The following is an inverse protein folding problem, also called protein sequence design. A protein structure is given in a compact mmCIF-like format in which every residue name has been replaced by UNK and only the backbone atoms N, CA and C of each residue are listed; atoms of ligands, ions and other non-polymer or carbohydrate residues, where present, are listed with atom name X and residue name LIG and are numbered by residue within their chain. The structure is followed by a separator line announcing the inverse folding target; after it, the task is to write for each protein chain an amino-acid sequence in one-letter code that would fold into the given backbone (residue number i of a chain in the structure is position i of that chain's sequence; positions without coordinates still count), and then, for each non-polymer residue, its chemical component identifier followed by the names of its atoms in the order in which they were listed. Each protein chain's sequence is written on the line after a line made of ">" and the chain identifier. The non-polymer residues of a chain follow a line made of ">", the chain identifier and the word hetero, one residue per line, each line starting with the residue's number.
data_IF_775531126295
#
_entry.id   IF_775531126295
#
_cell.length_a   1.000
_cell.length_b   1.000
_cell.length_c   1.000
_cell.angle_alpha   90.00
_cell.angle_beta   90.00
_cell.angle_gamma   90.00
#
_symmetry.space_group_name_H-M   'P 1'
#
loop_
_entity.id
_entity.type
_entity.pdbx_description
1 polymer ?
#
# COMPACT_ATOMS: atom_id res chain seq x y z
N UNK A 1 -17.41 1.50 -10.22
CA UNK A 1 -16.28 0.37 -10.38
C UNK A 1 -15.28 0.48 -10.67
N UNK A 2 -15.01 1.71 -11.98
CA UNK A 2 -14.09 1.17 -12.71
C UNK A 2 -12.77 2.35 -12.18
N UNK A 3 -13.08 3.28 -10.94
CA UNK A 3 -11.57 4.03 -10.50
C UNK A 3 -11.14 3.29 -9.42
N UNK A 4 -12.28 2.30 -8.70
CA UNK A 4 -11.40 1.78 -8.09
C UNK A 4 -10.71 0.16 -8.50
N UNK A 5 -11.59 -0.43 -9.06
CA UNK A 5 -10.40 -1.27 -9.91
C UNK A 5 -9.24 -1.19 -10.28
N UNK A 6 -9.11 0.26 -11.56
CA UNK A 6 -7.67 0.90 -11.98
C UNK A 6 -7.21 1.35 -10.64
N UNK A 7 -7.23 1.78 -9.55
CA UNK A 7 -6.67 2.13 -8.12
C UNK A 7 -5.93 0.62 -7.95
N UNK A 8 -6.49 -0.51 -7.70
CA UNK A 8 -5.83 -1.77 -7.54
C UNK A 8 -5.36 -2.38 -7.94
N UNK A 9 -5.33 -2.58 -9.92
CA UNK A 9 -4.25 -2.82 -11.12
C UNK A 9 -2.76 -1.59 -10.92
N UNK A 10 -3.45 -0.40 -10.69
CA UNK A 10 -2.32 0.55 -10.49
C UNK A 10 -1.30 0.17 -9.23
N UNK A 11 -1.76 -0.26 -7.70
CA UNK A 11 -1.48 -1.03 -6.75
C UNK A 11 -0.55 -2.05 -6.92
N UNK A 12 -0.69 -3.12 -7.42
CA UNK A 12 -0.43 -4.42 -8.20
C UNK A 12 0.68 -4.09 -8.95
N UNK A 13 0.39 -3.56 -10.04
CA UNK A 13 1.87 -2.85 -10.68
C UNK A 13 2.61 -2.34 -10.26
N UNK A 14 2.19 -1.26 -9.23
CA UNK A 14 3.70 -0.97 -8.38
C UNK A 14 4.14 -1.67 -7.03
N UNK A 15 3.75 -3.20 -7.14
CA UNK A 15 4.34 -3.76 -6.05
C UNK A 15 4.61 -5.07 -6.47
N UNK A 16 4.37 -5.36 -8.01
CA UNK A 16 4.74 -6.53 -8.51
C UNK A 16 6.23 -5.81 -9.23
N UNK A 17 7.23 -7.15 -9.67
CA UNK A 17 8.22 -7.29 -10.27
C UNK A 17 7.86 -7.03 -11.66
N UNK A 18 8.73 -6.68 -12.68
CA UNK A 18 8.78 -7.11 -14.48
C UNK A 18 9.34 -7.03 -14.63
N UNK A 19 10.32 -7.43 -15.90
CA UNK A 19 11.21 -7.27 -16.42
C UNK A 19 11.16 -5.90 -17.22
N UNK A 20 10.33 -5.03 -17.36
CA UNK A 20 9.92 -3.87 -17.98
C UNK A 20 10.34 -2.45 -16.59
N UNK A 21 10.25 -3.45 -15.39
CA UNK A 21 10.00 -2.43 -14.08
C UNK A 21 11.24 -3.03 -12.75
N UNK A 22 12.23 -2.69 -13.04
CA UNK A 22 13.32 -3.08 -12.07
C UNK A 22 13.00 -2.73 -10.42
N UNK A 23 13.26 -3.34 -9.74
CA UNK A 23 13.39 -3.13 -8.50
C UNK A 23 14.58 -3.00 -8.06
N UNK A 24 14.81 -1.98 -7.54
CA UNK A 24 15.96 -1.37 -6.65
C UNK A 24 16.06 -1.86 -5.06
N UNK A 25 16.74 -2.67 -4.28
CA UNK A 25 17.14 -2.55 -2.95
C UNK A 25 17.86 -1.75 -2.71
N UNK A 26 16.96 -0.78 -1.81
CA UNK A 26 17.75 0.37 -1.34
C UNK A 26 18.76 -0.75 0.66
N UNK A 27 19.99 -1.17 -0.08
CA UNK A 27 20.31 -1.09 1.72
C UNK A 27 20.92 -0.68 2.60
N UNK A 28 20.32 0.13 3.81
CA UNK A 28 20.58 1.18 4.45
C UNK A 28 19.87 0.40 5.88
N UNK A 29 20.93 0.40 6.68
CA UNK A 29 21.34 0.04 8.17
C UNK A 29 19.73 -0.02 9.39
N UNK A 30 19.15 -1.04 8.42
CA UNK A 30 17.78 -1.37 9.50
C UNK A 30 17.18 -2.43 8.64
N UNK A 31 16.93 -3.49 9.66
CA UNK A 31 16.18 -4.82 9.61
C UNK A 31 14.93 -5.02 8.65
N UNK A 32 14.73 -3.52 7.61
CA UNK A 32 13.68 -4.27 6.61
C UNK A 32 13.97 -4.18 5.44
N UNK A 33 13.95 -4.87 4.33
CA UNK A 33 14.46 -4.98 3.05
C UNK A 33 13.21 -4.37 2.38
N UNK A 34 13.75 -2.97 2.26
CA UNK A 34 13.22 -1.95 1.44
C UNK A 34 13.52 -2.10 -0.05
N UNK A 35 12.31 -2.42 -0.88
CA UNK A 35 12.58 -2.39 -2.04
C UNK A 35 12.04 -1.38 -2.62
N UNK A 36 12.37 -0.03 -3.60
CA UNK A 36 12.26 0.72 -3.58
C UNK A 36 12.43 0.95 -5.75
N UNK A 37 11.11 0.93 -6.79
CA UNK A 37 11.36 1.31 -7.84
C UNK A 37 10.48 3.13 -8.50
N UNK A 38 11.52 3.57 -9.38
CA UNK A 38 10.78 4.80 -10.20
C UNK A 38 10.49 4.49 -11.05
N UNK A 39 8.96 5.38 -11.28
CA UNK A 39 8.56 5.29 -12.53
C UNK A 39 8.41 7.10 -12.97
N UNK A 40 8.81 7.10 -14.15
CA UNK A 40 8.78 8.67 -14.99
C UNK A 40 6.60 8.58 -15.78
N UNK A 41 6.05 9.83 -15.35
CA UNK A 41 4.96 9.73 -15.46
C UNK A 41 4.61 11.30 -16.30
N UNK A 42 4.74 11.39 -17.81
CA UNK A 42 4.20 12.38 -18.49
C UNK A 42 3.30 11.99 -19.23
N UNK A 43 3.13 11.34 -19.98
CA UNK A 43 1.96 10.80 -20.56
C UNK A 43 0.57 9.33 -20.00
N UNK A 44 0.66 9.49 -18.96
CA UNK A 44 0.19 8.25 -18.40
C UNK A 44 -1.42 8.87 -17.73
N UNK A 45 -2.86 8.67 -18.36
CA UNK A 45 -3.28 8.86 -17.61
C UNK A 45 -3.63 8.38 -16.56
N UNK A 46 -4.46 9.06 -15.70
CA UNK A 46 -4.83 8.53 -14.44
C UNK A 46 -3.71 8.62 -13.86
N UNK A 47 -2.47 8.87 -13.65
CA UNK A 47 -1.33 9.43 -12.92
C UNK A 47 -0.89 10.80 -12.89
N UNK A 48 -1.12 11.13 -11.59
CA UNK A 48 0.21 12.40 -12.00
C UNK A 48 1.20 12.45 -13.15
N UNK A 49 1.13 13.65 -13.49
CA UNK A 49 2.14 14.18 -14.47
C UNK A 49 3.31 14.06 -13.45
N UNK A 50 4.74 13.62 -13.64
CA UNK A 50 6.28 13.81 -12.52
C UNK A 50 6.98 12.49 -12.39
N UNK A 51 7.43 12.52 -11.19
CA UNK A 51 8.28 11.84 -10.67
C UNK A 51 7.60 10.73 -9.91
N UNK A 52 6.93 9.57 -9.93
CA UNK A 52 6.46 8.74 -8.92
C UNK A 52 6.97 7.45 -8.69
N UNK A 53 7.66 7.43 -7.62
CA UNK A 53 8.18 6.44 -6.72
C UNK A 53 7.26 5.17 -5.91
N UNK A 54 7.57 4.03 -6.34
CA UNK A 54 6.88 3.06 -5.72
C UNK A 54 7.79 2.70 -4.57
N UNK A 55 7.60 2.35 -3.12
CA UNK A 55 8.30 1.42 -2.23
C UNK A 55 7.37 0.18 -1.20
N UNK A 56 7.62 -0.77 -1.31
CA UNK A 56 7.46 -1.73 -0.88
C UNK A 56 8.48 -2.47 0.13
N UNK A 57 7.92 -3.05 1.14
CA UNK A 57 8.57 -4.24 1.95
C UNK A 57 7.65 -5.02 2.74
N UNK A 58 8.54 -5.81 3.51
CA UNK A 58 7.29 -6.92 3.80
C UNK A 58 8.05 -7.28 4.89
N UNK A 59 6.70 -7.78 6.27
CA UNK A 59 7.57 -8.41 7.09
C UNK A 59 6.56 -9.25 8.11
N UNK A 60 7.24 -10.07 8.90
CA UNK A 60 6.23 -10.84 9.55
C UNK A 60 5.63 -10.38 10.67
N UNK A 61 4.67 -10.79 11.00
CA UNK A 61 3.59 -10.71 12.57
C UNK A 61 2.71 -12.00 12.83
N UNK A 62 2.97 -11.88 14.18
CA UNK A 62 2.42 -13.46 15.00
C UNK A 62 1.38 -12.81 15.10
N UNK A 63 0.61 -12.68 14.37
CA UNK A 63 -0.98 -12.23 14.18
C UNK A 63 -1.73 -13.01 12.80
N UNK A 64 -2.76 -13.60 13.39
CA UNK A 64 -3.61 -14.00 12.17
C UNK A 64 -4.60 -13.03 11.35
N UNK A 65 -4.55 -13.33 10.06
CA UNK A 65 -4.60 -12.71 8.81
C UNK A 65 -5.51 -12.05 8.72
N UNK A 66 -6.83 -12.35 9.14
CA UNK A 66 -7.89 -11.57 9.55
C UNK A 66 -7.94 -10.39 10.43
N UNK A 67 -7.43 -10.80 11.39
CA UNK A 67 -6.88 -9.81 12.66
C UNK A 67 -5.92 -8.39 12.06
N UNK A 68 -5.20 -8.97 11.09
CA UNK A 68 -4.63 -7.86 10.67
C UNK A 68 -5.27 -7.27 9.61
N UNK A 69 -6.56 -8.01 8.72
CA UNK A 69 -7.07 -7.26 7.69
C UNK A 69 -8.09 -6.38 8.32
N UNK A 70 -8.83 -6.66 9.64
CA UNK A 70 -9.65 -5.92 10.58
C UNK A 70 -9.27 -4.76 10.72
N UNK A 71 -7.86 -4.72 11.17
CA UNK A 71 -7.11 -3.98 11.77
C UNK A 71 -6.91 -3.00 10.74
N UNK A 72 -6.37 -3.00 9.71
CA UNK A 72 -5.91 -2.49 8.64
C UNK A 72 -6.66 -1.18 7.84
N UNK A 73 -8.26 -2.51 7.73
CA UNK A 73 -9.43 -1.92 6.91
C UNK A 73 -10.04 -0.74 7.79
N UNK A 74 -9.71 -0.65 9.15
CA UNK A 74 -10.43 0.29 10.06
C UNK A 74 -9.47 1.46 9.79
N UNK A 75 -10.91 2.87 9.86
CA UNK A 75 -10.35 4.50 9.97
C UNK A 75 -9.31 4.65 10.25
N UNK A 76 -10.47 4.44 11.67
CA UNK A 76 -9.79 5.35 12.97
C UNK A 76 -8.14 4.49 13.57
N UNK A 77 -7.84 3.55 13.22
CA UNK A 77 -6.89 2.71 13.30
C UNK A 77 -5.83 3.50 12.08
N UNK A 78 -6.51 3.46 11.22
CA UNK A 78 -5.48 4.53 9.52
C UNK A 78 -5.08 5.25 10.27
N UNK A 79 -5.82 6.47 10.67
CA UNK A 79 -5.58 7.82 11.16
C UNK A 79 -4.52 7.98 12.17
N UNK A 80 -4.87 6.96 13.23
CA UNK A 80 -3.66 6.69 13.82
C UNK A 80 -1.68 6.41 13.42
N UNK A 81 -2.51 5.84 12.48
CA UNK A 81 -1.13 4.84 11.73
C UNK A 81 -0.78 5.58 10.63
N UNK A 82 -1.31 6.80 10.05
CA UNK A 82 -1.18 7.41 8.90
C UNK A 82 -1.86 9.17 9.13
N UNK A 83 -1.27 10.04 9.84
CA UNK A 83 -1.40 11.27 10.17
C UNK A 83 -2.04 12.20 9.07
N UNK A 84 -3.82 12.16 8.73
CA UNK A 84 -4.02 12.44 7.78
C UNK A 84 -4.91 13.58 8.46
N UNK A 85 -4.83 15.41 8.22
CA UNK A 85 -5.63 15.90 8.25
C UNK A 85 -5.87 16.97 7.32
N UNK A 86 -6.28 17.06 6.42
CA UNK A 86 -6.71 17.85 5.08
C UNK A 86 -8.45 17.73 4.65
N UNK A 87 -8.89 19.22 5.10
CA UNK A 87 -10.52 19.01 4.95
C UNK A 87 -11.26 18.94 3.65
N UNK A 88 -10.37 18.59 2.22
CA UNK A 88 -10.90 18.73 1.00
C UNK A 88 -10.86 17.28 0.17
N UNK A 89 -9.93 16.20 0.48
CA UNK A 89 -9.80 14.95 0.39
C UNK A 89 -10.39 13.67 0.89
N UNK A 90 -11.25 12.90 0.00
CA UNK A 90 -11.76 11.34 0.14
C UNK A 90 -10.47 10.71 0.13
N UNK A 91 -10.94 9.25 0.69
CA UNK A 91 -10.24 8.24 1.13
C UNK A 91 -10.83 7.33 -0.04
N UNK A 92 -10.38 7.08 -1.23
CA UNK A 92 -11.16 5.86 -2.03
C UNK A 92 -10.67 4.68 -1.44
N UNK A 93 -10.98 3.30 -0.67
CA UNK A 93 -10.71 2.29 -0.76
C UNK A 93 -11.29 0.78 -1.11
N UNK A 94 -10.55 0.04 -1.16
CA UNK A 94 -11.14 -1.24 -2.09
C UNK A 94 -10.36 -2.10 -1.17
N UNK A 95 -11.22 -3.15 -0.81
CA UNK A 95 -10.35 -4.19 0.22
C UNK A 95 -11.41 -5.43 -0.42
N UNK A 96 -10.43 -6.73 -0.44
CA UNK A 96 -10.87 -8.18 -0.57
C UNK A 96 -10.46 -9.08 0.07
N UNK A 97 -11.12 -10.22 0.43
CA UNK A 97 -10.45 -11.65 1.08
C UNK A 97 -10.26 -12.40 -0.33
N UNK A 98 -9.61 -13.71 -0.50
CA UNK A 98 -9.69 -14.26 -1.29
C UNK A 98 -8.56 -15.59 -0.77
N UNK A 99 -8.21 -16.48 -1.47
CA UNK A 99 -7.68 -18.08 -0.99
C UNK A 99 -5.98 -17.64 -0.98
N UNK A 100 -5.55 -16.87 -1.53
CA UNK A 100 -4.16 -16.56 -2.08
C UNK A 100 -3.84 -15.30 -1.11
N UNK A 101 -4.63 -14.84 -0.06
CA UNK A 101 -4.54 -13.26 1.10
C UNK A 101 -5.55 -12.43 1.13
N UNK A 102 -5.28 -11.70 1.72
CA UNK A 102 -6.18 -10.34 1.88
C UNK A 102 -5.61 -9.09 0.88
N UNK A 103 -6.01 -8.13 0.96
CA UNK A 103 -5.75 -6.57 0.66
C UNK A 103 -6.49 -5.70 1.31
N UNK A 104 -5.91 -4.20 1.01
CA UNK A 104 -6.45 -3.22 1.74
C UNK A 104 -6.05 -2.34 0.62
N UNK A 105 -6.62 -1.58 -0.06
CA UNK A 105 -6.10 -0.65 -1.00
C UNK A 105 -6.35 0.62 -0.85
N UNK A 106 -6.22 1.82 -0.92
CA UNK A 106 -6.52 2.88 -0.39
C UNK A 106 -5.93 4.18 -1.65
N UNK A 107 -6.68 5.52 -1.74
CA UNK A 107 -5.58 6.10 -2.62
C UNK A 107 -6.61 7.52 -2.16
N UNK A 108 -6.20 8.67 -1.55
CA UNK A 108 -6.32 10.12 -1.66
C UNK A 108 -7.08 10.51 -2.98
N UNK A 109 -8.31 10.56 -2.92
CA UNK A 109 -9.07 11.37 -3.95
C UNK A 109 -9.37 12.85 -4.12
N UNK A 110 -9.24 13.85 -4.44
CA UNK A 110 -10.38 15.20 -4.60
C UNK A 110 -11.57 14.99 -4.60
N UNK A 111 -12.32 15.63 -3.60
CA UNK A 111 -13.85 16.09 -3.73
C UNK A 111 -14.35 16.09 -4.81
N UNK A 112 -14.26 17.05 -5.62
CA UNK A 112 -14.25 17.75 -6.77
C UNK A 112 -14.41 16.62 -7.84
N UNK A 113 -13.00 15.72 -8.10
CA UNK A 113 -12.78 14.75 -8.96
C UNK A 113 -13.55 13.89 -8.37
N UNK A 114 -14.02 13.10 -7.23
CA UNK A 114 -15.27 12.34 -6.96
C UNK A 114 -16.14 12.45 -8.08
N UNK A 115 -16.86 14.00 -7.47
CA UNK A 115 -17.98 14.03 -7.84
C UNK A 115 -18.06 14.18 -9.16
N UNK A 116 -17.14 14.43 -10.28
CA UNK A 116 -17.31 14.58 -11.46
C UNK A 116 -17.64 12.89 -11.96
N UNK A 117 -16.35 12.09 -11.66
CA UNK A 117 -17.11 10.72 -11.89
C UNK A 117 -18.39 10.86 -11.04
N UNK A 118 -18.76 10.86 -10.51
CA UNK A 118 -20.11 10.27 -9.91
C UNK A 118 -21.47 11.32 -10.85
N UNK A 119 -20.91 11.88 -11.43
CA UNK A 119 -22.05 12.76 -12.82
C UNK A 119 -21.96 11.98 -13.70
N UNK A 120 -20.76 10.66 -14.41
CA UNK A 120 -20.84 10.19 -14.94
C UNK A 120 -19.47 10.63 -15.81
N UNK A 121 -18.10 11.45 -15.34
CA UNK A 121 -17.52 11.93 -16.19
C UNK A 121 -16.62 10.11 -16.41
N UNK A 122 -15.20 10.45 -17.05
CA UNK A 122 -14.26 9.81 -17.28
C UNK A 122 -13.62 9.33 -16.00
N UNK A 123 -13.66 8.35 -15.64
CA UNK A 123 -12.79 8.15 -14.25
C UNK A 123 -10.73 8.21 -14.95
N UNK A 124 -10.74 7.35 -15.94
CA UNK A 124 -9.34 7.27 -16.48
C UNK A 124 -8.45 8.57 -16.38
N UNK A 125 -8.64 9.80 -15.74
CA UNK A 125 -8.56 10.94 -16.15
C UNK A 125 -8.03 11.15 -14.37
N UNK A 126 -8.51 11.01 -13.45
CA UNK A 126 -8.78 11.51 -12.36
C UNK A 126 -7.66 10.63 -11.94
N UNK A 127 -6.05 11.33 -11.09
CA UNK A 127 -5.24 10.95 -10.89
C UNK A 127 -5.08 10.64 -9.50
N UNK A 128 -4.58 9.24 -9.20
CA UNK A 128 -4.54 8.11 -7.93
C UNK A 128 -3.20 7.92 -7.87
N UNK A 129 -2.87 8.19 -6.57
CA UNK A 129 -1.53 7.20 -6.32
C UNK A 129 -1.99 6.14 -5.27
N UNK A 130 -1.97 4.85 -5.27
CA UNK A 130 -2.20 4.22 -4.43
C UNK A 130 -1.36 3.54 -3.43
N UNK A 131 -1.96 3.31 -2.17
CA UNK A 131 -0.82 2.67 -1.03
C UNK A 131 -1.70 1.55 -0.54
N UNK A 132 -1.09 1.01 0.30
CA UNK A 132 -1.87 -0.56 0.99
C UNK A 132 -1.06 -1.43 1.37
N UNK A 133 -2.23 -2.74 1.57
CA UNK A 133 -1.40 -3.14 2.53
C UNK A 133 -1.84 -4.79 1.12
N UNK A 134 -0.82 -5.75 1.59
CA UNK A 134 -1.53 -6.82 1.06
C UNK A 134 -0.66 -8.23 2.21
N UNK A 135 -2.05 -9.06 2.62
CA UNK A 135 -1.76 -9.97 3.54
C UNK A 135 -1.85 -11.24 3.28
N UNK A 136 -0.51 -11.85 3.51
CA UNK A 136 -0.48 -13.49 2.85
C UNK A 136 -0.83 -14.45 3.88
N UNK A 137 -1.48 -14.82 4.49
CA UNK A 137 -1.40 -16.17 5.36
C UNK A 137 -0.39 -17.06 5.73
N UNK A 138 0.05 -17.45 6.88
CA UNK A 138 0.57 -18.57 6.68
C UNK A 138 0.33 -19.62 6.35
N UNK A 139 1.13 -20.14 5.50
CA UNK A 139 0.96 -21.40 4.64
C UNK A 139 -0.14 -22.20 5.24
N UNK A 140 -0.54 -23.22 4.43
CA UNK A 140 -0.92 -24.67 5.28
C UNK A 140 -0.18 -25.52 6.11
N UNK A 141 -0.21 -25.22 7.18
CA UNK A 141 0.43 -26.07 8.19
C UNK A 141 0.26 -27.40 7.67
N UNK A 142 1.06 -28.41 7.21
CA UNK A 142 1.44 -29.77 6.52
C UNK A 142 1.54 -30.44 7.99
N UNK A 143 0.23 -30.57 8.43
CA UNK A 143 -0.49 -32.08 8.70
C UNK A 143 -1.95 -32.19 8.47
N UNK A 144 -2.12 -32.96 7.77
CA UNK A 144 -3.04 -33.52 7.29
C UNK A 144 -4.28 -33.88 8.23
N UNK A 145 -5.99 -33.62 8.37
CA UNK A 145 -6.97 -33.56 8.60
C UNK A 145 -7.28 -33.29 10.21
N UNK A 146 -8.40 -32.81 10.24
CA UNK A 146 -8.79 -32.35 11.78
C UNK A 146 -8.75 -31.35 12.59
N UNK A 147 -10.26 -30.29 12.91
CA UNK A 147 -10.85 -29.51 12.93
C UNK A 147 -9.61 -28.79 14.26
N UNK A 148 -8.59 -28.14 14.46
CA UNK A 148 -8.58 -27.38 15.64
C UNK A 148 -7.83 -26.15 15.09
N UNK A 149 -8.89 -25.19 15.16
CA UNK A 149 -8.22 -23.64 15.04
C UNK A 149 -7.46 -22.76 16.65
N UNK A 150 -6.60 -23.45 16.81
CA UNK A 150 -5.94 -22.83 17.98
C UNK A 150 -4.25 -23.11 17.87
N UNK A 151 -3.58 -22.87 16.39
CA UNK A 151 -2.09 -23.03 16.45
C UNK A 151 -1.62 -21.26 16.41
N UNK A 152 -1.13 -20.96 16.95
CA UNK A 152 -0.36 -19.36 17.03
C UNK A 152 -0.05 -18.65 15.35
N UNK A 153 -0.89 -19.21 14.64
CA UNK A 153 -1.05 -18.59 12.74
C UNK A 153 -0.63 -16.68 13.32
N UNK A 154 0.52 -16.78 12.26
CA UNK A 154 1.02 -15.80 11.84
C UNK A 154 0.41 -15.16 10.14
N UNK A 155 1.36 -14.07 9.88
CA UNK A 155 0.64 -13.19 8.50
C UNK A 155 2.18 -12.69 8.57
N UNK A 156 2.42 -12.69 6.84
CA UNK A 156 3.26 -12.03 6.07
C UNK A 156 2.74 -10.71 5.51
N UNK A 157 2.49 -9.24 6.08
CA UNK A 157 2.52 -8.24 5.81
C UNK A 157 3.20 -7.51 4.50
N UNK A 158 2.86 -7.00 3.44
CA UNK A 158 3.51 -6.38 2.48
C UNK A 158 2.92 -4.67 2.55
N UNK A 159 3.79 -3.67 3.15
CA UNK A 159 3.41 -2.66 3.13
C UNK A 159 3.84 -1.77 1.68
N UNK A 160 2.65 -1.24 1.28
CA UNK A 160 3.20 -0.65 -0.11
C UNK A 160 2.99 1.14 -0.30
N UNK A 161 3.36 1.98 -1.01
CA UNK A 161 3.16 3.22 -1.31
C UNK A 161 3.84 3.43 -2.55
N UNK A 162 2.48 4.52 -2.93
CA UNK A 162 2.92 5.24 -4.45
C UNK A 162 2.84 6.90 -3.89
N UNK A 163 3.97 7.57 -4.43
CA UNK A 163 4.15 8.33 -3.87
C UNK A 163 4.84 9.46 -5.25
N UNK A 164 4.31 10.88 -5.22
CA UNK A 164 4.56 11.87 -6.24
C UNK A 164 5.83 12.44 -5.60
N UNK A 165 6.90 12.27 -6.15
CA UNK A 165 8.63 12.87 -5.29
C UNK A 165 8.72 14.50 -6.32
N UNK A 166 8.10 14.59 -7.34
CA UNK A 166 8.59 15.22 -7.86
C UNK A 166 7.14 15.80 -9.09
N UNK A 167 6.55 16.99 -9.41
CA UNK A 167 5.73 17.17 -10.60
C UNK A 167 6.28 17.36 -11.62
N UNK A 168 7.58 17.71 -12.00
CA UNK A 168 8.44 17.86 -13.32
C UNK A 168 8.86 16.70 -13.41
N UNK A 169 9.03 16.22 -14.40
CA UNK A 169 9.24 14.63 -15.24
C UNK A 169 10.67 14.71 -15.67
N UNK A 170 11.23 15.80 -15.83
CA UNK A 170 12.26 16.07 -16.23
C UNK A 170 13.46 16.41 -14.73
N UNK A 171 12.82 16.26 -13.60
CA UNK A 171 13.52 16.67 -12.51
C UNK A 171 14.28 15.33 -11.96
N UNK A 172 15.53 15.50 -11.36
CA UNK A 172 16.40 14.12 -10.72
C UNK A 172 16.13 13.84 -9.35
N UNK A 173 15.56 12.56 -9.48
CA UNK A 173 15.48 12.16 -7.64
C UNK A 173 17.04 12.59 -6.90
N UNK A 174 16.83 13.14 -5.89
CA UNK A 174 17.32 12.72 -4.85
C UNK A 174 17.86 11.67 -3.96
N UNK A 175 19.36 11.64 -3.32
CA UNK A 175 19.17 10.89 -2.34
C UNK A 175 18.26 11.38 -1.02
N UNK A 176 17.90 12.19 -0.75
CA UNK A 176 16.87 12.57 -0.13
C UNK A 176 16.20 12.32 0.11
N UNK A 177 15.09 12.19 -1.01
CA UNK A 177 13.74 11.79 -1.51
C UNK A 177 13.87 10.33 -1.02
N UNK A 178 14.76 10.02 -1.41
CA UNK A 178 14.76 8.37 -1.34
C UNK A 178 14.73 8.24 0.10
N UNK A 179 15.60 8.54 0.73
CA UNK A 179 15.81 8.28 2.12
C UNK A 179 14.71 8.54 2.89
N UNK A 180 13.74 9.71 2.64
CA UNK A 180 12.39 10.51 3.13
C UNK A 180 11.46 9.08 3.03
N UNK A 181 11.12 8.56 1.72
CA UNK A 181 10.54 7.20 1.63
C UNK A 181 10.58 6.20 2.81
N UNK A 182 12.14 5.68 2.45
CA UNK A 182 12.55 4.78 3.39
C UNK A 182 12.65 4.79 4.73
N UNK A 183 12.10 6.14 5.29
CA UNK A 183 12.31 6.28 6.35
C UNK A 183 10.65 6.44 6.65
N UNK A 184 9.55 6.73 5.53
CA UNK A 184 8.13 6.73 5.74
C UNK A 184 8.08 5.33 6.02
N UNK A 185 8.41 4.28 5.09
CA UNK A 185 7.86 2.78 5.02
C UNK A 185 8.41 2.27 6.80
N UNK A 186 9.58 2.67 6.61
CA UNK A 186 10.27 2.05 8.44
C UNK A 186 9.22 2.88 9.58
N UNK A 187 9.01 3.57 9.36
CA UNK A 187 8.23 4.66 10.51
C UNK A 187 6.58 3.67 10.68
N UNK A 188 6.24 3.39 9.53
CA UNK A 188 4.72 2.89 8.96
C UNK A 188 5.17 1.46 9.68
N UNK A 189 5.92 0.96 9.23
CA UNK A 189 6.34 -0.90 9.80
C UNK A 189 6.31 -0.71 11.09
N UNK A 190 6.87 -0.19 11.99
CA UNK A 190 7.13 -0.21 13.37
C UNK A 190 6.10 0.48 14.27
N UNK A 191 5.05 1.50 13.40
CA UNK A 191 4.13 1.87 13.88
C UNK A 191 2.78 0.78 13.88
N UNK A 192 2.39 -0.12 12.79
CA UNK A 192 2.04 -0.96 12.63
C UNK A 192 2.21 -2.02 13.21
N UNK A 193 3.24 -2.92 13.44
CA UNK A 193 3.64 -3.43 14.41
C UNK A 193 3.24 -3.44 16.75
N UNK A 194 3.57 -1.99 16.51
CA UNK A 194 3.07 -1.53 17.86
C UNK A 194 1.84 -1.76 18.15
N UNK A 195 0.91 -1.11 17.15
CA UNK A 195 -0.61 -1.10 17.25
C UNK A 195 -0.75 -2.61 17.51
N UNK A 196 -1.22 -3.39 16.41
CA UNK A 196 -1.30 -4.90 16.26
C UNK A 196 -0.69 -5.77 17.58
N UNK A 197 0.13 -5.24 17.73
CA UNK A 197 0.46 -5.67 19.15
C UNK A 197 -0.12 -5.31 20.49
N UNK A 198 0.01 -3.91 20.78
CA UNK A 198 -1.32 -3.29 21.40
C UNK A 198 -2.26 -4.13 21.58
N UNK A 199 -3.14 -4.12 20.33
CA UNK A 199 -4.35 -4.36 20.05
C UNK A 199 -4.54 -5.95 20.40
N UNK A 200 -3.81 -6.56 20.46
CA UNK A 200 -3.33 -8.59 20.56
C UNK A 200 -3.65 -9.22 22.32
N UNK A 201 -3.36 -7.43 23.42
CA UNK A 201 -3.48 -7.52 24.87
C UNK A 201 -4.64 -7.41 25.26
#
# INVERSE_FOLDING_TARGET
>A
MKLAERMVISFCGGVSASTAHTWTTLSGSGAHDVRVMTRKSIDDPGRPPGIVLSAATSFWLPVPPKRVFDFLRDEQSRNETIGGNQNNMLILQESCTDSTGSYVIYAPVDVIAMNLVLVGEDPDYVPILPSGFYILPDGPNGHGGELVEDGPGGSLLTVAFQILVDSAPNAKLSLGSVATVNNLIACTVERIKACVAANSA
#
